data_IF_946419912893
#
_entry.id   IF_946419912893
#
_cell.length_a   1.000
_cell.length_b   1.000
_cell.length_c   1.000
_cell.angle_alpha   90.00
_cell.angle_beta   90.00
_cell.angle_gamma   90.00
#
_symmetry.space_group_name_H-M   'P 1'
#
loop_
_entity.id
_entity.type
_entity.pdbx_description
1 polymer ?
#
# COMPACT_ATOMS: atom_id res chain seq x y z
N UNK A 1 -59.37 35.51 51.16
CA UNK A 1 -59.74 35.32 50.02
C UNK A 1 -58.87 36.33 49.24
N UNK A 2 -57.83 36.18 47.92
CA UNK A 2 -58.74 35.06 47.21
C UNK A 2 -57.87 34.24 46.49
N UNK A 3 -58.04 33.04 46.48
CA UNK A 3 -57.12 31.93 45.35
C UNK A 3 -57.29 32.41 44.11
N UNK A 4 -56.37 32.30 43.41
CA UNK A 4 -56.28 31.48 41.63
C UNK A 4 -55.17 30.81 41.32
N UNK A 5 -56.06 29.63 41.01
CA UNK A 5 -55.30 28.76 39.76
C UNK A 5 -53.89 28.75 38.92
N UNK A 6 -53.13 27.65 39.66
CA UNK A 6 -51.93 27.52 38.47
C UNK A 6 -52.91 26.31 37.37
N UNK A 7 -52.77 26.72 36.25
CA UNK A 7 -53.09 26.23 35.19
C UNK A 7 -51.83 25.15 34.45
N UNK A 8 -51.38 24.22 34.69
CA UNK A 8 -50.34 23.05 33.55
C UNK A 8 -50.92 23.23 32.16
N UNK A 9 -49.54 23.78 31.84
CA UNK A 9 -49.62 23.50 30.02
C UNK A 9 -48.63 22.27 29.60
N UNK A 10 -49.18 21.08 29.98
CA UNK A 10 -48.89 20.08 29.03
C UNK A 10 -48.60 20.45 27.67
N UNK A 11 -47.48 20.16 27.88
CA UNK A 11 -46.57 20.31 26.26
C UNK A 11 -46.89 18.61 25.33
N UNK A 12 -48.01 18.77 24.82
CA UNK A 12 -48.21 18.05 23.57
C UNK A 12 -46.98 17.70 23.15
N UNK A 13 -46.16 16.90 22.83
CA UNK A 13 -45.23 16.30 22.04
C UNK A 13 -45.81 15.57 21.00
N UNK A 14 -45.46 16.12 19.64
CA UNK A 14 -46.31 15.87 18.10
C UNK A 14 -45.70 14.70 17.76
N UNK A 15 -46.77 13.32 17.64
CA UNK A 15 -46.35 12.13 17.41
C UNK A 15 -45.20 12.59 15.83
N UNK A 16 -43.89 11.64 15.37
CA UNK A 16 -43.40 11.53 14.66
C UNK A 16 -43.78 11.24 13.29
N UNK A 17 -43.55 11.92 12.55
CA UNK A 17 -44.05 11.79 11.33
C UNK A 17 -43.70 10.30 10.08
N UNK A 18 -44.82 10.30 9.38
CA UNK A 18 -44.48 8.91 9.15
C UNK A 18 -43.33 9.07 7.63
N UNK A 19 -42.84 9.81 7.32
CA UNK A 19 -41.53 10.60 6.87
C UNK A 19 -40.27 10.29 7.52
N UNK A 20 -40.04 10.14 9.12
CA UNK A 20 -39.42 10.12 9.28
C UNK A 20 -39.41 8.41 9.86
N UNK A 21 -40.46 7.78 10.36
CA UNK A 21 -40.56 6.09 10.30
C UNK A 21 -39.88 5.52 9.18
N UNK A 22 -40.28 6.34 8.39
CA UNK A 22 -39.73 5.29 6.58
C UNK A 22 -38.42 5.71 6.67
N UNK A 23 -37.64 6.93 6.96
CA UNK A 23 -36.39 7.19 6.51
C UNK A 23 -35.21 6.48 7.49
N UNK A 24 -35.98 5.88 8.78
CA UNK A 24 -35.61 5.13 10.01
C UNK A 24 -35.61 3.75 9.88
N UNK A 25 -36.64 3.38 8.54
CA UNK A 25 -36.96 2.05 8.28
C UNK A 25 -36.11 1.50 6.98
N UNK A 26 -35.48 2.67 6.07
CA UNK A 26 -34.64 2.55 5.37
C UNK A 26 -33.04 2.30 5.94
N UNK A 27 -32.57 3.40 6.55
CA UNK A 27 -31.77 4.00 7.03
C UNK A 27 -30.96 2.13 7.93
N UNK A 28 -32.32 1.34 8.50
CA UNK A 28 -31.71 -0.15 8.83
C UNK A 28 -31.74 -0.74 8.24
N UNK A 29 -32.19 -0.70 6.94
CA UNK A 29 -32.22 -2.32 5.95
C UNK A 29 -30.70 -1.87 5.41
N UNK A 30 -30.47 -0.45 4.60
CA UNK A 30 -29.32 -0.26 4.45
C UNK A 30 -27.95 -0.46 5.02
N UNK A 31 -28.20 -0.39 6.61
CA UNK A 31 -27.17 -0.69 7.42
C UNK A 31 -26.99 -2.40 7.95
N UNK A 32 -28.19 -3.29 7.81
CA UNK A 32 -27.92 -4.43 7.91
C UNK A 32 -27.53 -5.09 6.50
N UNK A 33 -27.93 -4.33 5.20
CA UNK A 33 -27.25 -5.26 4.21
C UNK A 33 -25.76 -4.98 3.96
N UNK A 34 -25.13 -3.54 4.66
CA UNK A 34 -23.92 -3.18 4.92
C UNK A 34 -23.06 -4.39 5.76
N UNK A 35 -23.84 -4.31 7.22
CA UNK A 35 -23.50 -5.52 7.69
C UNK A 35 -23.32 -6.83 7.57
N UNK A 36 -24.26 -7.00 6.49
CA UNK A 36 -23.94 -8.62 6.07
C UNK A 36 -23.05 -8.79 4.49
N UNK A 37 -22.84 -7.56 3.84
CA UNK A 37 -21.69 -7.63 3.34
C UNK A 37 -20.20 -7.76 3.56
N UNK A 38 -20.26 -6.92 5.00
CA UNK A 38 -18.53 -6.78 5.46
C UNK A 38 -18.79 -8.50 6.07
N UNK A 39 -19.67 -8.76 7.14
CA UNK A 39 -19.71 -10.27 7.26
C UNK A 39 -19.21 -11.31 6.27
N UNK A 40 -19.87 -11.40 5.62
CA UNK A 40 -19.20 -11.82 4.07
C UNK A 40 -18.24 -12.10 3.37
N UNK A 41 -17.55 -10.53 3.09
CA UNK A 41 -16.34 -10.13 2.96
C UNK A 41 -15.23 -10.16 4.00
N UNK A 42 -15.38 -10.79 5.70
CA UNK A 42 -14.62 -10.76 6.58
C UNK A 42 -14.60 -12.62 6.74
N UNK A 43 -15.86 -13.54 5.83
CA UNK A 43 -15.62 -14.81 6.04
C UNK A 43 -14.78 -15.01 4.74
N UNK A 44 -14.80 -14.13 3.27
CA UNK A 44 -13.78 -14.51 2.71
C UNK A 44 -12.51 -14.50 3.19
N UNK A 45 -12.13 -13.47 3.98
CA UNK A 45 -10.88 -12.89 4.09
C UNK A 45 -10.03 -14.42 5.12
N UNK A 46 -10.78 -14.88 5.69
CA UNK A 46 -10.29 -15.98 6.26
C UNK A 46 -9.75 -17.47 5.44
N UNK A 47 -10.57 -17.37 4.04
CA UNK A 47 -10.18 -18.64 3.27
C UNK A 47 -8.73 -18.15 2.42
N UNK A 48 -8.53 -17.18 2.63
CA UNK A 48 -7.11 -16.59 2.06
C UNK A 48 -5.63 -16.77 3.00
N UNK A 49 -5.99 -17.61 4.03
CA UNK A 49 -5.03 -17.13 4.72
C UNK A 49 -3.71 -18.76 4.82
N UNK A 50 -3.48 -18.87 3.56
CA UNK A 50 -2.66 -19.89 3.36
C UNK A 50 -1.56 -20.00 2.27
N UNK A 51 -1.28 -18.68 1.57
CA UNK A 51 -0.56 -18.27 0.95
C UNK A 51 0.18 -17.13 0.87
N UNK A 52 0.49 -17.01 2.11
CA UNK A 52 1.72 -15.80 2.20
C UNK A 52 3.06 -16.44 1.61
N UNK A 53 3.71 -15.47 1.18
CA UNK A 53 5.14 -15.59 0.63
C UNK A 53 5.89 -15.01 1.23
N UNK A 54 6.95 -15.73 1.57
CA UNK A 54 8.08 -15.47 2.94
C UNK A 54 8.89 -13.91 2.41
N UNK A 55 8.76 -12.81 2.77
CA UNK A 55 9.85 -11.68 2.58
C UNK A 55 10.99 -11.84 1.65
N UNK A 56 11.28 -12.44 1.81
CA UNK A 56 12.78 -13.24 1.10
C UNK A 56 12.57 -13.94 -0.01
N UNK A 57 11.28 -14.47 -0.01
CA UNK A 57 11.25 -15.48 -1.63
C UNK A 57 10.89 -14.78 -3.07
N UNK A 58 10.80 -15.54 -3.60
CA UNK A 58 10.44 -15.06 -5.16
C UNK A 58 9.09 -14.37 -5.30
N UNK A 59 9.07 -13.85 -6.34
CA UNK A 59 7.47 -13.11 -6.68
C UNK A 59 6.68 -13.93 -6.74
N UNK A 60 5.30 -13.86 -6.52
CA UNK A 60 4.27 -14.76 -6.52
C UNK A 60 3.57 -13.81 -7.36
N UNK A 61 3.12 -14.17 -8.94
CA UNK A 61 2.68 -14.01 -9.78
C UNK A 61 1.72 -14.60 -10.82
N UNK A 62 0.75 -15.34 -9.59
CA UNK A 62 -0.52 -16.50 -10.28
C UNK A 62 -0.90 -15.73 -11.73
N UNK A 63 -1.18 -14.77 -11.93
CA UNK A 63 -1.97 -13.70 -12.57
C UNK A 63 -0.88 -12.88 -13.87
N UNK A 64 0.16 -13.14 -13.90
CA UNK A 64 1.17 -12.52 -14.88
C UNK A 64 0.16 -12.38 -16.44
N UNK A 65 -0.43 -13.03 -16.65
CA UNK A 65 -1.04 -13.07 -18.00
C UNK A 65 -2.06 -11.66 -18.16
N UNK A 66 -2.86 -11.82 -16.80
CA UNK A 66 -3.73 -10.67 -16.55
C UNK A 66 -2.86 -9.22 -16.30
N UNK A 67 -1.53 -9.49 -15.44
CA UNK A 67 -1.10 -8.46 -14.90
C UNK A 67 -0.55 -8.00 -16.33
N UNK A 68 0.00 -8.39 -17.14
CA UNK A 68 0.64 -7.84 -18.18
C UNK A 68 -0.11 -7.49 -18.78
N UNK A 69 -1.38 -7.78 -19.56
CA UNK A 69 -2.43 -6.88 -20.09
C UNK A 69 -2.87 -5.29 -19.57
N UNK A 70 -3.00 -5.34 -18.23
CA UNK A 70 -3.81 -4.50 -17.51
C UNK A 70 -1.85 -3.12 -17.59
N UNK A 71 -1.05 -4.02 -17.32
CA UNK A 71 0.33 -3.10 -17.43
C UNK A 71 0.31 -2.43 -18.99
N UNK A 72 -0.03 -3.34 -19.88
CA UNK A 72 0.17 -2.80 -21.34
C UNK A 72 -0.74 -1.45 -21.30
N UNK A 73 -2.10 -1.70 -20.63
CA UNK A 73 -2.87 -0.80 -20.52
C UNK A 73 -2.82 0.09 -19.89
N UNK A 74 -1.96 0.46 -18.72
CA UNK A 74 -1.35 1.41 -18.01
C UNK A 74 -0.70 2.27 -18.49
N UNK A 75 0.13 1.80 -19.39
CA UNK A 75 1.95 2.04 -19.95
C UNK A 75 1.11 2.97 -21.25
N UNK A 76 -0.08 2.56 -22.32
CA UNK A 76 -0.42 3.36 -23.44
C UNK A 76 -1.09 4.40 -22.53
N UNK A 77 -2.06 4.20 -21.44
CA UNK A 77 -2.60 4.94 -21.24
C UNK A 77 -2.11 6.41 -20.71
N UNK A 78 -0.81 6.24 -19.88
CA UNK A 78 0.45 6.93 -19.90
C UNK A 78 0.98 7.81 -20.78
N UNK A 79 1.19 6.65 -21.63
CA UNK A 79 2.23 7.80 -22.80
C UNK A 79 1.13 8.55 -23.66
N UNK A 80 -0.06 8.06 -24.00
CA UNK A 80 -1.18 9.05 -24.70
C UNK A 80 -1.61 10.57 -23.88
N UNK A 81 -1.92 9.80 -22.43
CA UNK A 81 -2.96 10.89 -21.81
C UNK A 81 -1.72 11.10 -20.62
N UNK A 82 -1.97 10.51 -19.74
CA UNK A 82 -0.80 11.34 -18.63
C UNK A 82 0.59 11.58 -18.76
N UNK A 83 1.43 11.09 -19.39
CA UNK A 83 3.32 11.58 -20.23
C UNK A 83 2.75 13.01 -20.55
N UNK A 84 1.97 13.15 -21.91
CA UNK A 84 2.08 14.91 -22.29
C UNK A 84 1.38 15.51 -21.43
N UNK A 85 0.25 15.38 -20.61
CA UNK A 85 0.06 16.53 -19.68
C UNK A 85 1.00 16.55 -18.14
N UNK A 86 1.41 15.46 -18.22
CA UNK A 86 2.49 16.00 -17.00
C UNK A 86 3.98 16.88 -17.34
N UNK A 87 4.27 16.43 -18.99
CA UNK A 87 5.26 16.81 -19.58
C UNK A 87 4.88 18.51 -19.77
N UNK A 88 3.42 18.71 -20.36
CA UNK A 88 2.72 20.35 -20.24
C UNK A 88 2.93 21.08 -19.22
N UNK A 89 2.64 20.54 -18.24
CA UNK A 89 2.39 20.76 -16.57
C UNK A 89 3.34 21.26 -16.22
N UNK A 90 4.69 20.47 -16.04
CA UNK A 90 6.15 20.91 -15.67
C UNK A 90 7.15 21.97 -16.84
N UNK A 91 6.85 21.80 -17.93
CA UNK A 91 6.78 22.92 -19.22
C UNK A 91 6.03 24.41 -18.81
N UNK A 92 4.87 24.23 -18.30
CA UNK A 92 3.93 25.64 -18.03
C UNK A 92 4.55 26.27 -16.75
N UNK A 93 4.23 25.47 -15.82
CA UNK A 93 5.06 25.89 -13.96
C UNK A 93 6.48 26.26 -13.65
N UNK A 94 6.33 27.03 -13.37
CA UNK A 94 8.15 27.23 -12.33
C UNK A 94 7.63 26.68 -11.70
N UNK A 95 9.54 25.98 -11.89
CA UNK A 95 9.90 25.16 -10.28
C UNK A 95 9.57 25.05 -9.06
N UNK A 96 9.90 26.30 -8.60
CA UNK A 96 8.72 26.81 -7.24
C UNK A 96 7.38 26.01 -6.89
N UNK A 97 6.46 26.70 -8.30
CA UNK A 97 5.14 26.66 -7.82
C UNK A 97 4.58 25.09 -8.20
N UNK A 98 5.46 24.51 -8.88
CA UNK A 98 5.78 22.91 -9.43
C UNK A 98 6.14 22.09 -7.83
N UNK A 99 7.36 22.47 -7.65
CA UNK A 99 7.58 21.85 -6.17
C UNK A 99 6.52 22.31 -4.97
N UNK A 100 6.25 23.42 -4.95
CA UNK A 100 4.65 23.82 -4.34
C UNK A 100 3.83 22.31 -4.04
N UNK A 101 3.26 22.65 -5.62
CA UNK A 101 2.00 21.70 -5.37
C UNK A 101 2.37 20.65 -5.04
N UNK A 102 3.29 19.98 -5.20
CA UNK A 102 4.05 18.56 -4.90
C UNK A 102 4.32 18.38 -3.49
N UNK A 103 4.54 19.93 -2.62
CA UNK A 103 5.07 19.60 -1.05
C UNK A 103 3.77 19.35 -0.37
N UNK A 104 2.36 20.40 -0.83
CA UNK A 104 1.17 20.23 -0.42
C UNK A 104 0.90 19.16 -0.70
N UNK A 105 0.63 17.98 -1.55
CA UNK A 105 -0.01 16.74 -1.94
C UNK A 105 0.79 15.66 -1.03
N UNK A 106 2.65 15.88 -0.34
CA UNK A 106 3.01 15.41 0.02
C UNK A 106 2.64 15.67 2.05
N UNK A 107 2.71 16.76 2.37
CA UNK A 107 2.07 17.18 3.36
C UNK A 107 0.54 16.89 3.68
N UNK A 108 0.06 16.69 2.87
CA UNK A 108 -1.30 15.91 2.81
C UNK A 108 -1.68 14.16 3.46
N UNK A 109 -0.87 13.73 3.24
CA UNK A 109 0.13 12.24 2.92
C UNK A 109 0.36 12.20 4.32
N UNK A 110 0.78 13.26 4.74
CA UNK A 110 1.72 13.04 6.17
C UNK A 110 0.19 12.38 7.21
N UNK A 111 -0.47 12.56 7.20
CA UNK A 111 -1.79 12.29 8.30
C UNK A 111 -2.14 10.80 8.20
N UNK A 112 -2.13 10.79 6.62
CA UNK A 112 -1.76 8.77 6.81
C UNK A 112 -0.49 8.00 6.98
N UNK A 113 0.57 9.04 6.91
CA UNK A 113 1.30 8.08 7.39
C UNK A 113 1.24 8.39 9.43
N UNK A 114 0.86 9.36 9.68
CA UNK A 114 1.11 9.24 11.34
C UNK A 114 -0.07 8.65 11.92
N UNK A 115 -1.14 8.27 11.25
CA UNK A 115 -2.10 7.47 11.69
C UNK A 115 -1.72 5.60 11.45
N UNK A 116 -1.19 5.65 10.43
CA UNK A 116 -0.06 3.89 10.06
C UNK A 116 0.84 4.05 11.60
N UNK A 117 1.41 4.86 11.63
CA UNK A 117 2.69 4.81 12.45
C UNK A 117 1.83 4.37 13.74
N UNK A 118 1.09 5.15 14.34
CA UNK A 118 0.50 4.68 15.64
C UNK A 118 0.03 3.60 15.69
N UNK A 119 -0.62 3.14 14.10
CA UNK A 119 -1.18 1.67 14.19
C UNK A 119 -0.35 0.58 14.41
N UNK A 120 0.89 1.07 13.68
CA UNK A 120 2.17 0.12 14.08
C UNK A 120 3.12 0.41 15.59
N UNK A 121 2.31 1.33 16.30
CA UNK A 121 3.16 1.02 17.43
C UNK A 121 4.71 1.85 17.55
N UNK A 122 4.95 2.83 16.14
CA UNK A 122 6.17 3.87 15.97
C UNK A 122 5.95 5.23 16.67
N UNK A 123 5.71 5.08 17.52
CA UNK A 123 5.56 6.66 18.01
C UNK A 123 6.09 7.54 17.89
N UNK A 124 7.64 7.72 18.00
CA UNK A 124 8.84 8.58 17.34
C UNK A 124 8.83 9.17 16.10
N UNK A 125 8.54 7.91 15.04
CA UNK A 125 7.98 8.28 13.97
C UNK A 125 6.87 9.13 13.68
N UNK A 126 5.86 9.00 14.65
CA UNK A 126 4.23 9.10 14.30
C UNK A 126 4.64 10.76 15.19
N UNK A 127 5.28 11.19 15.88
CA UNK A 127 5.70 12.38 16.30
C UNK A 127 6.75 13.27 15.92
N UNK A 128 7.30 12.69 15.20
CA UNK A 128 8.14 13.41 13.57
C UNK A 128 7.39 13.81 12.91
N UNK A 129 6.52 12.92 12.24
CA UNK A 129 5.77 13.30 11.00
C UNK A 129 4.79 14.39 11.44
N UNK A 130 3.65 13.96 12.26
CA UNK A 130 3.06 15.23 13.15
C UNK A 130 3.73 16.51 13.23
N UNK A 131 5.01 16.53 13.63
CA UNK A 131 6.05 18.19 13.69
C UNK A 131 6.27 17.87 12.08
N UNK A 132 6.60 17.70 11.06
CA UNK A 132 6.41 17.86 9.37
C UNK A 132 5.15 18.39 9.72
N UNK A 133 4.27 17.65 9.78
CA UNK A 133 2.96 18.33 9.20
C UNK A 133 2.40 19.51 9.94
N UNK A 134 2.59 19.69 11.04
CA UNK A 134 2.43 20.71 12.21
C UNK A 134 3.58 21.98 11.17
N UNK A 135 4.34 21.94 10.85
CA UNK A 135 5.53 22.80 10.55
C UNK A 135 4.99 23.65 9.48
N UNK A 136 5.24 22.31 8.45
CA UNK A 136 4.78 22.27 6.87
C UNK A 136 3.44 23.15 6.96
N UNK A 137 2.14 22.66 7.53
CA UNK A 137 0.76 23.21 7.37
C UNK A 137 1.11 24.99 7.92
N UNK A 138 1.90 25.15 9.34
CA UNK A 138 1.89 26.49 9.81
C UNK A 138 2.79 27.38 9.11
N UNK A 139 3.84 27.17 9.27
CA UNK A 139 5.15 28.12 8.89
C UNK A 139 5.13 27.69 7.34
N UNK A 140 4.75 26.87 7.13
CA UNK A 140 5.10 25.99 5.28
C UNK A 140 4.06 26.31 4.72
N UNK A 141 3.02 27.81 4.93
CA UNK A 141 2.22 27.93 3.77
C UNK A 141 1.00 26.82 3.64
N UNK A 142 0.63 25.91 3.99
CA UNK A 142 -0.40 24.92 4.05
C UNK A 142 0.22 23.84 3.69
N UNK A 143 1.50 23.79 3.63
CA UNK A 143 2.11 23.21 3.17
C UNK A 143 3.07 23.37 1.54
N UNK A 144 3.06 24.50 1.20
CA UNK A 144 4.04 24.46 -0.02
C UNK A 144 5.43 25.31 0.20
N UNK A 145 5.51 25.10 1.35
CA UNK A 145 7.30 25.25 1.71
C UNK A 145 7.30 23.68 2.57
N UNK A 146 8.10 23.04 2.51
CA UNK A 146 8.63 21.85 2.98
C UNK A 146 9.78 22.11 4.35
N UNK A 147 9.39 22.86 5.30
CA UNK A 147 9.94 23.41 6.36
C UNK A 147 10.54 22.33 7.33
N UNK A 148 10.11 21.06 7.14
CA UNK A 148 10.19 19.61 8.16
C UNK A 148 11.83 19.24 7.68
N UNK A 149 11.76 19.23 6.18
CA UNK A 149 13.10 18.91 5.96
C UNK A 149 14.46 19.59 5.94
N UNK A 150 13.99 20.84 6.39
CA UNK A 150 15.04 22.02 6.14
C UNK A 150 15.80 22.09 7.37
N UNK A 151 14.66 21.56 8.43
CA UNK A 151 15.00 21.47 9.82
C UNK A 151 15.75 20.13 10.33
N UNK A 152 15.76 19.24 9.28
CA UNK A 152 16.40 18.13 9.66
C UNK A 152 15.42 16.90 9.93
N UNK A 153 13.94 17.08 10.04
CA UNK A 153 13.04 16.42 10.43
C UNK A 153 12.81 14.90 9.37
N UNK A 154 13.39 13.76 9.60
CA UNK A 154 13.04 12.36 8.88
C UNK A 154 11.33 12.38 8.20
N UNK A 155 11.51 12.14 6.85
CA UNK A 155 9.91 11.76 6.08
C UNK A 155 10.34 10.42 6.31
N UNK A 156 8.77 9.93 6.62
CA UNK A 156 8.10 8.24 6.32
C UNK A 156 7.08 8.28 5.61
N UNK A 157 7.19 6.92 5.41
CA UNK A 157 5.98 6.59 4.68
C UNK A 157 5.16 5.55 4.91
N UNK A 158 4.31 5.33 5.57
CA UNK A 158 3.37 4.24 5.98
C UNK A 158 2.05 4.10 5.37
N UNK A 159 1.51 3.14 5.46
CA UNK A 159 0.63 3.24 4.59
C UNK A 159 -0.43 1.98 5.37
N UNK A 160 -1.86 1.83 5.34
CA UNK A 160 -2.69 0.54 5.78
C UNK A 160 -2.39 -0.95 5.36
N UNK A 161 -1.52 -0.83 3.91
CA UNK A 161 -0.76 -2.16 3.08
C UNK A 161 0.36 -2.81 4.67
N UNK A 162 1.01 -1.44 4.25
CA UNK A 162 2.09 -1.66 5.50
C UNK A 162 2.28 -2.54 7.05
N UNK A 163 0.55 -1.30 7.04
CA UNK A 163 0.53 -1.91 8.91
C UNK A 163 -0.24 -3.70 9.22
N UNK A 164 -0.79 -3.47 8.05
CA UNK A 164 -1.48 -5.16 7.80
C UNK A 164 -0.25 -6.06 7.91
N UNK A 165 0.82 -5.57 6.81
CA UNK A 165 1.95 -6.75 6.86
C UNK A 165 2.71 -6.88 8.38
N UNK A 166 3.12 -5.77 9.63
CA UNK A 166 3.42 -5.73 10.74
C UNK A 166 2.24 -6.64 11.64
N UNK A 167 1.23 -6.36 10.81
CA UNK A 167 0.07 -7.30 12.06
C UNK A 167 -0.03 -8.60 11.62
N UNK A 168 0.88 -9.27 10.68
CA UNK A 168 0.90 -10.35 10.47
C UNK A 168 0.74 -11.15 9.15
N UNK A 169 -0.35 -10.14 8.36
CA UNK A 169 -0.78 -10.38 6.93
C UNK A 169 -0.25 -10.37 5.66
N UNK A 170 -0.03 -11.73 5.32
CA UNK A 170 0.63 -12.31 4.39
C UNK A 170 0.28 -10.83 3.54
N UNK A 171 2.08 -10.82 2.50
CA UNK A 171 1.79 -9.42 0.97
C UNK A 171 0.28 -10.19 -0.07
N UNK A 172 0.30 -11.80 -0.17
CA UNK A 172 -0.97 -12.39 -1.15
C UNK A 172 0.37 -11.99 -2.66
N UNK A 173 -0.35 -12.55 -3.59
CA UNK A 173 -0.39 -12.20 -4.56
C UNK A 173 -0.06 -11.12 -5.29
N UNK A 174 0.77 -10.96 -6.11
CA UNK A 174 1.50 -9.68 -7.18
C UNK A 174 0.28 -9.48 -7.97
N UNK A 175 -0.11 -8.07 -8.29
CA UNK A 175 -1.46 -7.62 -8.75
C UNK A 175 -1.07 -6.48 -9.40
N UNK A 176 -1.75 -6.12 -10.40
CA UNK A 176 -1.34 -4.41 -11.25
C UNK A 176 -2.60 -3.95 -11.27
N UNK A 177 -3.02 -3.30 -10.79
CA UNK A 177 -4.17 -2.34 -10.93
C UNK A 177 -4.30 -1.67 -12.03
N UNK A 178 -5.52 -1.49 -12.66
CA UNK A 178 -5.58 -0.30 -13.77
C UNK A 178 -5.53 0.99 -13.11
N UNK A 179 -5.07 1.83 -13.87
CA UNK A 179 -4.91 3.00 -12.95
C UNK A 179 -3.55 2.92 -12.50
N UNK A 180 -3.53 2.26 -11.58
CA UNK A 180 -2.82 2.88 -10.32
C UNK A 180 -1.45 1.86 -10.15
N UNK A 181 -1.82 0.48 -10.92
CA UNK A 181 -0.03 0.27 -11.32
C UNK A 181 0.34 -0.89 -10.46
N UNK A 182 1.76 -0.87 -10.19
CA UNK A 182 1.81 -2.30 -9.40
C UNK A 182 1.10 -2.37 -7.98
N UNK A 183 0.60 -3.34 -7.58
CA UNK A 183 0.42 -3.92 -5.87
C UNK A 183 0.29 -4.88 -5.78
N UNK A 184 0.35 -5.46 -4.64
CA UNK A 184 -0.32 -7.01 -3.67
C UNK A 184 -2.03 -6.90 -3.22
N UNK A 185 -2.51 -7.58 -3.11
CA UNK A 185 -3.38 -8.29 -2.64
C UNK A 185 -4.02 -7.91 -0.88
N UNK A 186 -2.76 -7.50 -0.66
CA UNK A 186 -3.03 -6.71 0.74
C UNK A 186 -2.82 -5.23 0.66
N UNK A 187 -1.81 -4.89 0.18
CA UNK A 187 -1.83 -3.52 -0.39
C UNK A 187 -2.65 -3.14 -1.04
N UNK A 188 -3.75 -3.78 -1.95
CA UNK A 188 -5.03 -3.37 -2.26
C UNK A 188 -5.70 -3.02 -1.76
N UNK A 189 -6.05 -4.02 -0.38
CA UNK A 189 -6.83 -3.99 0.71
C UNK A 189 -6.35 -2.32 1.14
N UNK A 190 -5.02 -1.67 1.22
CA UNK A 190 -4.60 -1.27 2.14
C UNK A 190 -4.93 0.16 1.32
N UNK A 191 -4.76 0.34 -0.04
CA UNK A 191 -5.19 0.97 -0.79
C UNK A 191 -7.03 1.57 -0.98
N UNK A 192 -7.46 0.53 -0.56
CA UNK A 192 -9.13 0.79 -0.07
C UNK A 192 -9.41 1.45 1.01
N UNK A 193 -8.68 1.05 1.72
CA UNK A 193 -8.64 1.38 3.59
C UNK A 193 -8.54 3.20 3.38
N UNK A 194 -7.47 3.04 2.42
CA UNK A 194 -6.99 5.03 2.62
C UNK A 194 -7.84 5.48 2.08
N UNK A 195 -8.46 4.84 0.59
CA UNK A 195 -9.73 5.44 0.22
C UNK A 195 -10.89 6.29 1.23
N UNK A 196 -11.12 5.00 1.61
CA UNK A 196 -11.84 5.14 2.89
C UNK A 196 -12.20 6.25 3.77
N UNK A 197 -10.90 5.98 4.39
CA UNK A 197 -10.77 6.80 5.35
C UNK A 197 -9.85 8.04 5.42
N UNK A 198 -8.59 8.24 4.72
CA UNK A 198 -7.37 9.17 5.14
C UNK A 198 -7.41 10.14 3.79
N UNK A 199 -8.02 9.41 2.73
CA UNK A 199 -7.85 9.99 1.23
C UNK A 199 -8.70 11.96 1.02
N UNK A 200 -7.72 12.64 0.96
CA UNK A 200 -8.36 14.01 0.98
C UNK A 200 -9.51 14.25 0.23
N UNK A 201 -9.95 13.44 -1.39
CA UNK A 201 -11.01 13.60 -2.12
C UNK A 201 -12.45 12.66 -1.51
N UNK A 202 -12.71 12.22 -0.37
CA UNK A 202 -13.17 12.04 0.48
C UNK A 202 -14.17 12.54 0.81
N UNK A 203 -13.32 13.61 1.39
CA UNK A 203 -13.64 14.88 2.49
C UNK A 203 -14.39 16.11 1.30
N UNK A 204 -14.18 16.07 0.30
CA UNK A 204 -14.78 17.02 -0.86
C UNK A 204 -16.08 16.94 -1.14
N UNK A 205 -16.90 17.64 -1.10
CA UNK A 205 -18.59 17.32 -1.29
C UNK A 205 -18.75 17.89 -2.42
N UNK A 206 -17.89 18.86 -2.94
CA UNK A 206 -18.24 18.85 -4.62
C UNK A 206 -17.45 18.23 -5.47
N UNK A 207 -17.96 17.38 -6.67
CA UNK A 207 -17.81 16.01 -7.11
C UNK A 207 -16.35 16.79 -8.02
N UNK A 208 -16.89 17.75 -8.98
CA UNK A 208 -15.68 18.33 -9.91
C UNK A 208 -14.68 18.88 -9.15
N UNK A 209 -14.72 19.31 -7.66
CA UNK A 209 -13.36 19.78 -7.28
C UNK A 209 -13.11 18.32 -6.51
N UNK A 210 -13.18 17.71 -6.29
CA UNK A 210 -12.33 16.37 -5.66
C UNK A 210 -12.08 15.32 -6.67
N UNK A 211 -12.37 16.00 -8.13
CA UNK A 211 -12.05 14.73 -9.15
C UNK A 211 -11.24 16.11 -9.88
N UNK A 212 -10.83 17.27 -9.55
CA UNK A 212 -10.08 18.07 -10.29
C UNK A 212 -8.78 18.15 -8.96
N UNK A 213 -8.92 18.06 -7.80
CA UNK A 213 -8.12 17.78 -6.60
C UNK A 213 -7.10 16.57 -6.90
N UNK A 214 -7.48 15.39 -7.06
CA UNK A 214 -7.14 13.70 -7.24
C UNK A 214 -6.34 13.94 -8.66
N UNK A 215 -6.88 14.47 -9.51
CA UNK A 215 -6.63 14.49 -11.07
C UNK A 215 -5.24 15.44 -11.13
N UNK A 216 -5.06 16.26 -10.31
CA UNK A 216 -3.78 17.25 -10.34
C UNK A 216 -2.90 16.54 -9.63
N UNK A 217 -3.09 16.10 -8.14
CA UNK A 217 -2.26 15.31 -7.97
C UNK A 217 -1.58 13.96 -8.17
N UNK A 218 -2.66 13.56 -9.44
CA UNK A 218 -1.85 12.29 -10.58
C UNK A 218 -0.76 12.97 -11.52
N UNK A 219 -1.26 14.32 -11.53
CA UNK A 219 -0.53 14.39 -12.66
C UNK A 219 1.00 15.55 -12.15
N UNK A 220 1.06 15.68 -10.84
CA UNK A 220 2.33 16.55 -10.21
C UNK A 220 2.61 15.16 -10.18
N UNK A 221 2.05 13.65 -9.47
CA UNK A 221 3.08 12.92 -8.82
C UNK A 221 3.73 12.29 -10.36
N UNK A 222 3.14 12.51 -11.54
CA UNK A 222 3.60 11.82 -12.72
C UNK A 222 4.38 12.79 -13.27
N UNK A 223 4.90 14.02 -13.37
CA UNK A 223 5.51 15.02 -13.54
C UNK A 223 7.02 14.94 -12.50
N UNK A 224 6.63 14.59 -11.34
CA UNK A 224 7.99 14.24 -10.77
C UNK A 224 8.62 12.84 -11.32
N UNK A 225 8.24 12.16 -11.74
CA UNK A 225 8.41 10.33 -12.06
C UNK A 225 8.97 10.51 -13.37
N UNK A 226 8.38 11.80 -14.19
CA UNK A 226 9.28 11.94 -15.43
C UNK A 226 10.32 11.57 -15.59
N UNK A 227 11.40 11.68 -15.15
CA UNK A 227 13.16 11.58 -15.21
C UNK A 227 13.45 9.77 -14.92
N UNK A 228 12.74 9.46 -14.01
CA UNK A 228 12.35 8.03 -13.50
C UNK A 228 12.18 7.13 -14.46
N UNK A 229 10.75 7.66 -15.14
CA UNK A 229 10.40 7.18 -16.10
C UNK A 229 11.29 6.41 -17.38
N UNK A 230 11.78 7.55 -17.78
CA UNK A 230 13.00 7.12 -18.76
C UNK A 230 13.92 6.39 -18.84
N UNK A 231 14.46 6.31 -17.45
CA UNK A 231 15.17 5.08 -17.33
C UNK A 231 15.25 3.65 -17.40
N UNK A 232 13.21 3.58 -16.87
CA UNK A 232 12.68 2.41 -17.33
C UNK A 232 12.65 2.09 -18.62
N UNK A 233 12.04 3.15 -19.44
CA UNK A 233 11.85 2.75 -20.64
C UNK A 233 13.35 2.52 -21.44
N UNK A 234 14.35 2.58 -21.07
CA UNK A 234 15.60 2.89 -21.55
C UNK A 234 16.19 1.51 -21.22
N UNK A 235 16.52 0.91 -20.29
CA UNK A 235 17.15 0.57 -19.33
C UNK A 235 16.66 -1.54 -19.45
N UNK A 236 15.42 -1.57 -19.18
CA UNK A 236 14.92 -2.78 -19.51
C UNK A 236 14.13 -3.94 -20.78
N UNK A 237 14.84 -4.64 -20.67
CA UNK A 237 14.51 -5.82 -21.71
C UNK A 237 13.04 -6.04 -21.96
N UNK A 238 12.54 -6.49 -20.56
CA UNK A 238 10.96 -6.53 -19.88
C UNK A 238 10.67 -5.71 -19.00
N UNK A 239 10.17 -4.43 -19.09
CA UNK A 239 9.76 -3.35 -18.80
C UNK A 239 8.55 -4.11 -17.61
N UNK A 240 7.67 -4.69 -17.54
CA UNK A 240 6.87 -5.58 -16.66
C UNK A 240 7.74 -6.16 -15.84
N UNK A 241 8.43 -7.21 -15.83
CA UNK A 241 9.20 -8.35 -14.71
C UNK A 241 10.42 -7.38 -14.31
N UNK A 242 10.97 -6.51 -14.68
CA UNK A 242 11.48 -5.18 -14.04
C UNK A 242 11.22 -4.32 -13.05
N UNK A 243 9.99 -3.92 -13.36
CA UNK A 243 8.94 -3.02 -12.49
C UNK A 243 8.73 -4.00 -11.34
N UNK A 244 7.70 -5.40 -11.89
CA UNK A 244 7.28 -5.95 -10.35
C UNK A 244 8.53 -6.35 -9.53
N UNK A 245 9.56 -6.36 -9.84
CA UNK A 245 10.59 -6.84 -9.31
C UNK A 245 10.90 -5.59 -8.47
N UNK A 246 11.05 -4.64 -8.88
CA UNK A 246 11.72 -3.49 -8.16
C UNK A 246 10.73 -3.26 -6.63
N UNK A 247 8.88 -3.17 -7.60
CA UNK A 247 8.38 -2.64 -6.52
C UNK A 247 7.90 -3.86 -5.62
N UNK A 248 8.09 -4.84 -5.76
CA UNK A 248 8.01 -6.37 -4.59
C UNK A 248 9.20 -6.19 -3.87
N UNK A 249 10.15 -6.01 -4.30
CA UNK A 249 11.36 -5.47 -3.19
C UNK A 249 11.60 -4.29 -2.49
N UNK A 250 11.35 -3.39 -2.96
CA UNK A 250 10.50 -1.84 -2.22
C UNK A 250 9.61 -2.12 -1.34
N UNK A 251 8.40 -2.59 -1.38
CA UNK A 251 7.15 -2.66 -0.71
C UNK A 251 7.64 -3.79 0.79
N UNK A 252 8.44 -4.73 0.11
CA UNK A 252 8.83 -5.56 1.10
C UNK A 252 9.73 -4.88 1.75
N UNK A 253 11.02 -4.28 1.48
CA UNK A 253 11.82 -3.24 2.50
C UNK A 253 10.94 -2.22 3.19
N UNK A 254 9.73 -1.33 2.60
CA UNK A 254 8.99 -0.75 3.28
C UNK A 254 8.30 -1.56 4.09
N UNK A 255 8.10 -2.00 4.63
CA UNK A 255 7.32 -3.01 5.84
C UNK A 255 7.76 -3.42 6.98
N UNK A 256 9.17 -3.47 6.35
CA UNK A 256 10.47 -3.95 7.76
C UNK A 256 11.48 -3.27 7.87
N UNK A 257 10.96 -1.84 7.47
CA UNK A 257 11.77 -0.69 8.07
C UNK A 257 13.23 -0.65 7.53
N UNK A 258 13.46 -1.34 6.08
CA UNK A 258 14.50 -2.06 5.65
C UNK A 258 15.29 -2.89 6.19
N UNK A 259 14.87 -3.40 6.96
CA UNK A 259 15.18 -5.00 7.73
C UNK A 259 14.78 -6.27 7.57
N UNK A 260 14.92 -7.04 6.43
CA UNK A 260 14.42 -8.04 5.72
C UNK A 260 13.98 -9.01 7.33
N UNK A 261 12.85 -9.74 7.69
CA UNK A 261 13.51 -11.57 8.81
C UNK A 261 14.41 -11.71 7.84
N UNK A 262 14.91 -12.46 8.31
CA UNK A 262 16.15 -13.67 7.92
C UNK A 262 14.91 -14.82 7.96
N UNK A 263 15.59 -14.95 6.11
CA UNK A 263 14.24 -16.33 6.19
C UNK A 263 15.16 -17.64 7.44
N UNK A 264 13.57 -18.07 7.55
CA UNK A 264 13.67 -19.17 8.27
C UNK A 264 14.43 -20.76 8.09
N UNK A 265 15.56 -20.82 8.43
CA UNK A 265 16.32 -21.54 8.50
C UNK A 265 15.87 -22.92 8.52
N UNK A 266 15.52 -23.68 7.27
CA UNK A 266 14.76 -24.86 7.58
C UNK A 266 16.26 -25.92 7.94
N UNK A 267 16.39 -25.33 9.13
CA UNK A 267 17.81 -26.27 9.52
C UNK A 267 17.45 -27.69 10.30
N UNK A 268 16.37 -28.67 9.39
CA UNK A 268 16.38 -30.29 9.63
C UNK A 268 16.68 -30.81 8.44
N UNK A 269 16.20 -30.08 7.40
CA UNK A 269 16.18 -30.92 6.18
C UNK A 269 17.34 -30.95 5.23
N UNK A 270 17.95 -29.47 5.19
CA UNK A 270 19.33 -29.06 4.21
C UNK A 270 20.71 -29.41 5.39
N UNK A 271 20.56 -30.03 6.64
CA UNK A 271 21.63 -30.50 7.46
C UNK A 271 22.05 -31.75 6.83
N UNK A 272 20.24 -32.67 6.87
CA UNK A 272 20.56 -33.82 6.67
C UNK A 272 20.69 -34.42 5.04
N UNK A 273 20.16 -33.04 4.35
CA UNK A 273 20.57 -33.72 3.07
C UNK A 273 22.28 -32.94 2.49
N UNK A 274 22.93 -32.33 3.30
CA UNK A 274 24.21 -31.98 2.92
C UNK A 274 24.96 -33.25 3.61
N UNK A 275 24.27 -33.65 4.72
CA UNK A 275 25.64 -35.16 5.08
C UNK A 275 25.08 -36.35 4.38
N UNK A 276 23.62 -36.33 3.55
CA UNK A 276 23.45 -37.57 2.35
C UNK A 276 24.43 -37.49 1.37
N UNK A 277 24.68 -36.05 0.92
CA UNK A 277 25.75 -36.26 -0.18
C UNK A 277 27.11 -36.36 0.21
N UNK A 278 27.26 -35.84 1.86
CA UNK A 278 28.96 -35.98 1.96
C UNK A 278 28.96 -37.58 2.14
N UNK A 279 27.83 -38.55 2.46
CA UNK A 279 28.30 -39.76 2.61
C UNK A 279 27.86 -40.69 1.07
N UNK A 280 27.54 -40.25 0.43
CA UNK A 280 27.69 -40.74 -1.00
C UNK A 280 28.86 -40.40 -1.84
N UNK A 281 29.13 -38.90 -1.42
CA UNK A 281 30.84 -38.95 -1.92
C UNK A 281 31.56 -39.63 -1.50
N UNK A 282 32.06 -40.12 -0.37
CA UNK A 282 32.96 -41.21 0.46
C UNK A 282 32.61 -42.37 -0.10
N UNK A 283 31.11 -42.94 -0.17
CA UNK A 283 31.05 -44.27 -0.82
C UNK A 283 31.79 -44.58 -2.22
N UNK A 284 31.53 -43.03 -3.23
CA UNK A 284 32.06 -43.29 -4.52
C UNK A 284 34.01 -43.24 -4.54
N UNK A 285 34.33 -42.30 -3.65
CA UNK A 285 35.68 -42.74 -3.02
C UNK A 285 36.09 -43.94 -2.56
N UNK A 286 35.30 -44.86 -2.30
CA UNK A 286 35.34 -46.04 -1.81
C UNK A 286 35.76 -47.13 -2.73
N UNK A 287 34.65 -46.57 -3.62
CA UNK A 287 34.33 -48.19 -4.81
C UNK A 287 35.43 -47.88 -5.92
N UNK A 288 36.03 -46.29 -5.81
CA UNK A 288 37.08 -46.24 -6.77
C UNK A 288 38.50 -47.00 -6.37
N UNK A 289 38.44 -46.50 -4.58
CA UNK A 289 39.91 -47.65 -4.22
C UNK A 289 39.91 -49.08 -4.40
N UNK A 290 38.74 -49.38 -4.46
CA UNK A 290 38.71 -51.21 -4.47
C UNK A 290 38.44 -51.61 -5.81
N UNK A 291 38.20 -50.88 -6.74
CA UNK A 291 38.60 -51.19 -8.52
C UNK A 291 39.89 -51.09 -8.95
N UNK A 292 41.17 -50.70 -7.93
CA UNK A 292 42.43 -50.09 -8.01
C UNK A 292 42.77 -51.23 -7.54
N UNK A 293 42.66 -52.19 -6.21
CA UNK A 293 43.26 -53.26 -5.71
C UNK A 293 42.94 -54.47 -7.12
N UNK A 294 42.21 -54.51 -7.80
CA UNK A 294 41.77 -55.63 -8.38
C UNK A 294 42.09 -55.46 -9.81
N UNK A 295 43.30 -54.59 -9.77
CA UNK A 295 43.73 -54.99 -10.92
C UNK A 295 45.22 -55.39 -10.92
N UNK A 296 46.14 -55.68 -9.87
CA UNK A 296 47.01 -56.17 -9.23
C UNK A 296 47.49 -57.91 -9.01
N UNK A 297 46.08 -58.11 -8.87
CA UNK A 297 46.29 -59.61 -8.94
C UNK A 297 46.89 -60.35 -10.07
N UNK A 298 47.75 -61.46 -9.08
CA UNK A 298 48.52 -62.19 -10.25
C UNK A 298 48.25 -63.33 -10.82
N UNK A 299 47.66 -63.93 -12.10
CA UNK A 299 48.07 -65.27 -12.18
C UNK A 299 49.11 -66.06 -11.98
#
# INVERSE_FOLDING_TARGET
MQSTAAKGLATIMPAPSILNQLQYACNARQLTQLMRIVATALLLLTFSGCASNPPQGPVYDPWEPVNRKIYAFNNKADQYVLKPIATGYRFVLPDIVESGIANVFSNLLEVNTVVNDVLQGKFIQAAQDSSRFILNTTLGVGGLFDLGTRVGLPKHSETYGQTMGVWGIGEGPYVVLPFFGPNNVRGTAGFVAFNLTTSLPRYIEHDLTSLSVSATGVVSTRAQLLSAGRLLDQAALDPYLFLRDFWVRQHRLSVYDGQLPEPARTSASDEDELDELDELDELDELDELDELDELDAPE
#
